data_IF_558347484623
#
_entry.id   IF_558347484623
#
_cell.length_a   1.000
_cell.length_b   1.000
_cell.length_c   1.000
_cell.angle_alpha   90.00
_cell.angle_beta   90.00
_cell.angle_gamma   90.00
#
_symmetry.space_group_name_H-M   'P 1'
#
loop_
_entity.id
_entity.type
_entity.pdbx_description
1 polymer ?
#
# COMPACT_ATOMS: atom_id res chain seq x y z
N UNK A 1 5.55 8.08 12.43
CA UNK A 1 4.30 8.18 11.21
C UNK A 1 5.17 8.82 9.58
N UNK A 2 5.78 10.05 9.75
CA UNK A 2 6.10 11.03 8.67
C UNK A 2 6.86 10.52 7.81
N UNK A 3 7.40 8.99 8.01
CA UNK A 3 8.59 8.89 7.29
C UNK A 3 8.46 8.09 5.32
N UNK A 4 7.09 7.65 5.65
CA UNK A 4 6.40 7.10 4.23
C UNK A 4 6.08 7.67 3.29
N UNK A 5 4.85 8.66 3.88
CA UNK A 5 4.49 9.71 3.04
C UNK A 5 5.08 10.80 2.85
N UNK A 6 6.30 11.51 3.30
CA UNK A 6 7.16 12.63 2.87
C UNK A 6 7.95 11.35 1.61
N UNK A 7 8.54 10.04 1.95
CA UNK A 7 9.26 9.69 0.82
C UNK A 7 8.26 9.68 -0.23
N UNK A 8 7.15 9.38 -0.30
CA UNK A 8 6.07 9.20 -1.47
C UNK A 8 5.84 10.96 -1.86
N UNK A 9 6.21 11.75 -1.00
CA UNK A 9 5.58 13.25 -1.68
C UNK A 9 7.37 13.64 -2.46
N UNK A 10 8.21 13.25 -2.03
CA UNK A 10 9.51 13.60 -2.54
C UNK A 10 9.28 12.72 -4.05
N UNK A 11 8.99 11.87 -4.08
CA UNK A 11 8.90 11.26 -5.26
C UNK A 11 7.93 11.86 -6.27
N UNK A 12 6.89 12.19 -5.80
CA UNK A 12 5.60 13.03 -6.17
C UNK A 12 5.94 14.39 -6.90
N UNK A 13 6.96 14.75 -6.29
CA UNK A 13 7.82 15.67 -6.50
C UNK A 13 8.64 16.17 -7.59
N UNK A 14 8.61 14.79 -8.01
CA UNK A 14 9.85 14.52 -9.21
C UNK A 14 9.11 13.75 -10.45
N UNK A 15 8.12 13.55 -10.00
CA UNK A 15 7.21 12.72 -11.06
C UNK A 15 5.95 13.01 -11.28
N UNK A 16 5.63 14.00 -10.88
CA UNK A 16 3.84 14.33 -10.49
C UNK A 16 3.21 13.56 -9.49
N UNK A 17 2.30 13.65 -9.34
CA UNK A 17 1.19 13.39 -8.11
C UNK A 17 0.59 11.98 -9.08
N UNK A 18 0.64 10.86 -8.46
CA UNK A 18 -0.47 9.64 -8.53
C UNK A 18 -2.10 9.60 -7.99
N UNK A 19 -3.44 9.41 -8.66
CA UNK A 19 -4.27 9.17 -7.66
C UNK A 19 -4.18 8.45 -6.53
N UNK A 20 -4.40 8.00 -5.93
CA UNK A 20 -3.92 7.13 -4.31
C UNK A 20 -5.59 6.35 -3.81
N UNK A 21 -5.78 5.31 -3.77
CA UNK A 21 -6.30 4.27 -2.81
C UNK A 21 -5.88 4.04 -1.77
N UNK A 22 -6.63 4.19 -0.98
CA UNK A 22 -6.11 3.74 0.50
C UNK A 22 -6.77 2.96 1.34
N UNK A 23 -6.07 2.02 1.71
CA UNK A 23 -7.58 1.25 2.36
C UNK A 23 -7.27 2.29 4.02
N UNK A 24 -7.91 1.25 4.78
CA UNK A 24 -8.41 1.36 6.60
C UNK A 24 -6.83 1.35 7.03
N UNK A 25 -7.25 2.04 8.12
CA UNK A 25 -6.54 2.31 9.10
C UNK A 25 -5.31 3.30 8.77
N UNK A 26 -3.79 3.05 9.52
CA UNK A 26 -2.63 3.57 9.37
C UNK A 26 -2.91 4.23 7.43
N UNK A 27 -2.96 3.24 6.87
CA UNK A 27 -2.97 3.73 5.65
C UNK A 27 -3.62 5.27 5.04
N UNK A 28 -5.07 5.25 5.88
CA UNK A 28 -6.37 6.00 5.00
C UNK A 28 -5.13 7.40 5.89
N UNK A 29 -4.84 7.16 7.64
CA UNK A 29 -4.32 8.43 8.23
C UNK A 29 -2.93 8.96 6.92
N UNK A 30 -2.13 8.06 6.65
CA UNK A 30 -1.11 8.01 5.86
C UNK A 30 -1.18 9.26 4.59
N UNK A 31 -2.41 9.01 3.59
CA UNK A 31 -3.24 9.43 2.88
C UNK A 31 -3.09 10.86 2.90
N UNK A 32 -3.54 11.40 4.38
CA UNK A 32 -3.81 12.65 4.64
C UNK A 32 -2.69 13.55 4.58
N UNK A 33 -1.71 12.70 4.51
CA UNK A 33 -0.24 13.35 4.25
C UNK A 33 0.69 13.60 2.91
N UNK A 34 -0.11 12.74 2.23
CA UNK A 34 0.45 12.88 1.02
C UNK A 34 -0.54 13.71 0.02
N UNK A 35 0.74 14.35 -0.84
CA UNK A 35 -0.11 15.21 -2.46
C UNK A 35 -0.48 13.89 -3.46
N UNK A 36 -1.83 14.16 -3.44
CA UNK A 36 -2.23 13.37 -4.90
C UNK A 36 -2.94 14.01 -5.57
N UNK A 37 -3.22 13.63 -7.00
CA UNK A 37 -4.91 13.98 -7.50
C UNK A 37 -6.15 13.59 -7.37
N UNK A 38 -6.26 12.36 -7.03
CA UNK A 38 -8.06 11.68 -6.16
C UNK A 38 -7.60 11.00 -5.03
N UNK A 39 -7.90 10.92 -4.41
CA UNK A 39 -8.12 9.77 -3.16
C UNK A 39 -9.58 9.10 -3.21
N UNK A 40 -9.37 8.13 -3.01
CA UNK A 40 -10.68 6.90 -2.56
C UNK A 40 -10.20 5.86 -1.41
N UNK A 41 -10.48 6.36 -0.58
CA UNK A 41 -10.68 5.47 0.93
C UNK A 41 -12.02 4.93 1.28
N UNK A 42 -12.20 4.07 2.69
CA UNK A 42 -13.17 3.75 3.10
C UNK A 42 -13.77 4.02 4.22
N UNK A 43 -13.98 5.86 4.27
CA UNK A 43 -13.94 6.78 5.01
C UNK A 43 -15.09 6.50 6.09
N UNK A 44 -16.63 6.24 5.49
CA UNK A 44 -16.90 6.16 6.53
C UNK A 44 -17.89 4.39 7.33
N UNK A 45 -17.44 3.69 6.15
CA UNK A 45 -17.82 2.28 7.17
C UNK A 45 -16.56 1.25 7.42
N UNK A 46 -15.35 2.44 7.48
CA UNK A 46 -14.25 1.60 7.28
C UNK A 46 -13.90 0.45 7.14
N UNK A 47 -14.13 -0.33 6.15
CA UNK A 47 -13.77 -1.82 5.47
C UNK A 47 -12.55 -2.13 5.33
N UNK A 48 -12.32 -3.11 5.51
CA UNK A 48 -10.51 -3.62 5.22
C UNK A 48 -10.87 -4.42 4.04
N UNK A 49 -9.84 -4.30 3.41
CA UNK A 49 -9.44 -4.90 1.94
C UNK A 49 -10.29 -3.96 0.92
N UNK A 50 -10.21 -3.08 1.43
CA UNK A 50 -10.88 -1.85 0.47
C UNK A 50 -9.83 -1.21 -0.54
N UNK A 51 -8.14 -1.40 -0.03
CA UNK A 51 -8.07 -0.66 -1.30
C UNK A 51 -7.27 -1.12 -2.31
N UNK A 52 -6.87 -1.96 -2.66
CA UNK A 52 -6.65 -2.89 -3.85
C UNK A 52 -7.80 -2.62 -4.89
N UNK A 53 -8.95 -3.39 -4.53
CA UNK A 53 -9.98 -3.30 -5.63
C UNK A 53 -10.21 -1.91 -5.57
N UNK A 54 -10.26 -0.90 -4.87
CA UNK A 54 -10.60 0.42 -5.30
C UNK A 54 -9.45 1.25 -6.01
N UNK A 55 -7.81 0.44 -5.61
CA UNK A 55 -7.55 1.03 -6.90
C UNK A 55 -7.28 0.40 -8.27
N UNK A 56 -7.56 -0.43 -8.20
CA UNK A 56 -8.17 -1.10 -9.29
C UNK A 56 -9.17 -0.70 -10.57
N UNK A 57 -10.34 -0.15 -9.93
CA UNK A 57 -11.33 0.69 -9.93
C UNK A 57 -11.21 1.57 -10.59
N UNK A 58 -10.27 2.59 -9.31
CA UNK A 58 -9.68 4.11 -9.64
C UNK A 58 -9.10 3.85 -11.36
N UNK A 59 -8.24 3.07 -11.68
CA UNK A 59 -7.29 2.72 -12.53
C UNK A 59 -8.36 2.28 -13.61
N UNK A 60 -9.22 1.40 -13.82
CA UNK A 60 -10.22 1.52 -14.33
C UNK A 60 -10.84 2.31 -15.23
N UNK A 61 -11.55 3.62 -14.35
CA UNK A 61 -12.89 4.68 -14.58
C UNK A 61 -11.70 6.11 -14.95
N UNK A 62 -10.39 6.00 -14.87
CA UNK A 62 -9.64 7.21 -15.07
C UNK A 62 -8.58 6.58 -15.77
N UNK A 63 -8.50 5.93 -16.29
CA UNK A 63 -6.82 5.24 -17.06
C UNK A 63 -5.41 5.33 -16.39
N UNK A 64 -5.71 5.95 -15.84
CA UNK A 64 -4.08 6.85 -14.72
C UNK A 64 -4.07 5.24 -14.03
N UNK A 65 -2.71 5.05 -13.51
CA UNK A 65 -2.17 4.39 -12.54
C UNK A 65 -1.79 4.99 -11.43
N UNK A 66 -3.07 4.25 -10.42
CA UNK A 66 -2.76 4.64 -8.84
C UNK A 66 -1.77 3.92 -8.15
N UNK A 67 -1.34 4.48 -6.93
CA UNK A 67 -0.91 4.16 -5.70
C UNK A 67 -1.70 3.79 -4.83
N UNK A 68 -1.39 2.67 -4.12
CA UNK A 68 -1.79 1.70 -3.41
C UNK A 68 -1.69 1.76 -2.12
N UNK A 69 -2.24 2.16 -0.93
CA UNK A 69 -1.61 2.09 0.33
C UNK A 69 -2.51 0.77 0.73
N UNK A 70 -2.21 -0.35 1.42
CA UNK A 70 -2.56 -1.51 2.08
C UNK A 70 -2.02 -1.95 3.30
N UNK A 71 -2.80 -1.94 4.35
CA UNK A 71 -2.22 -2.80 5.46
C UNK A 71 -1.94 -4.42 4.91
N UNK A 72 -1.31 -5.19 5.80
CA UNK A 72 -1.35 -6.72 5.41
C UNK A 72 -1.79 -7.56 5.84
N UNK A 73 -2.89 -7.12 6.90
CA UNK A 73 -4.30 -8.00 7.05
C UNK A 73 -5.00 -7.32 6.18
N UNK A 74 -5.21 -6.28 5.81
CA UNK A 74 -6.18 -6.11 4.73
C UNK A 74 -5.67 -6.46 3.26
N UNK A 75 -4.55 -6.96 3.23
CA UNK A 75 -3.72 -7.17 2.31
C UNK A 75 -4.05 -8.94 1.50
N UNK A 76 -4.42 -9.50 2.95
CA UNK A 76 -4.59 -10.70 2.94
C UNK A 76 -6.26 -11.21 2.56
N UNK A 77 -7.23 -10.04 2.90
CA UNK A 77 -8.40 -10.38 2.11
C UNK A 77 -8.59 -10.00 0.73
N UNK A 78 -7.91 -8.88 -0.07
CA UNK A 78 -8.10 -8.86 -1.24
C UNK A 78 -6.96 -8.63 -2.14
N UNK A 79 -5.88 -8.99 -1.50
CA UNK A 79 -4.44 -8.64 -2.31
C UNK A 79 -3.98 -9.72 -3.87
N UNK A 80 -5.53 -10.63 -3.86
CA UNK A 80 -5.49 -11.79 -4.52
C UNK A 80 -6.16 -10.77 -5.91
N UNK A 81 -6.92 -9.59 -5.74
CA UNK A 81 -7.42 -9.14 -6.94
C UNK A 81 -6.78 -8.51 -7.75
N UNK A 82 -5.07 -8.66 -8.09
CA UNK A 82 -4.02 -8.19 -8.41
C UNK A 82 -3.88 -9.23 -9.65
N UNK A 83 -4.28 -10.25 -9.39
CA UNK A 83 -4.11 -11.33 -10.65
C UNK A 83 -5.05 -10.76 -11.88
N UNK A 84 -5.67 -9.47 -11.48
CA UNK A 84 -6.88 -9.40 -12.87
C UNK A 84 -5.72 -8.27 -13.54
N UNK A 85 -4.96 -7.33 -12.96
CA UNK A 85 -3.88 -6.67 -13.73
C UNK A 85 -3.25 -7.30 -15.12
N UNK A 86 -3.28 -8.50 -14.93
CA UNK A 86 -2.53 -9.37 -16.50
C UNK A 86 -3.95 -8.97 -17.29
N UNK A 87 -5.05 -9.31 -17.10
CA UNK A 87 -6.33 -9.78 -17.76
C UNK A 87 -6.54 -8.21 -18.63
N UNK A 88 -5.97 -6.74 -18.22
CA UNK A 88 -6.80 -5.86 -18.11
C UNK A 88 -6.02 -4.80 -18.38
N UNK A 89 -4.21 -5.37 -18.09
CA UNK A 89 -3.39 -4.02 -18.64
C UNK A 89 -3.09 -3.23 -17.81
N UNK A 90 -3.44 -3.38 -16.70
CA UNK A 90 -3.45 -2.45 -15.16
C UNK A 90 -2.01 -2.72 -14.71
N UNK A 91 -1.48 -1.82 -13.97
CA UNK A 91 0.03 -1.72 -13.65
C UNK A 91 -0.15 -0.59 -12.11
N UNK A 92 -0.82 -0.72 -11.19
CA UNK A 92 -0.64 0.09 -10.26
C UNK A 92 0.53 -0.37 -9.30
N UNK A 93 0.92 0.75 -8.58
CA UNK A 93 2.04 0.55 -7.82
C UNK A 93 1.06 0.51 -6.37
N UNK A 94 1.38 -1.08 -5.75
CA UNK A 94 1.12 -1.27 -4.23
C UNK A 94 1.90 -1.14 -3.17
N UNK A 95 1.60 -0.67 -2.17
CA UNK A 95 2.36 -0.49 -0.93
C UNK A 95 1.65 -1.29 0.09
N UNK A 96 2.38 -2.38 0.82
CA UNK A 96 1.38 -2.88 1.95
C UNK A 96 2.48 -2.33 3.00
N UNK A 97 1.66 -2.00 4.39
CA UNK A 97 2.03 -1.74 5.71
C UNK A 97 2.08 -3.11 5.92
N UNK A 98 3.43 -3.45 6.27
CA UNK A 98 3.82 -4.90 7.11
C UNK A 98 3.99 -4.51 8.22
N UNK A 99 3.48 -4.71 8.95
CA UNK A 99 3.44 -4.47 10.87
C UNK A 99 3.32 -5.42 11.31
N UNK A 100 2.82 -6.25 10.68
CA UNK A 100 2.56 -8.14 11.21
C UNK A 100 1.31 -7.77 12.35
N UNK A 101 0.70 -7.31 12.41
CA UNK A 101 -0.82 -6.91 13.28
C UNK A 101 -1.98 -5.94 12.71
N UNK A 102 -2.72 -6.41 13.22
CA UNK A 102 -4.13 -5.75 12.89
C UNK A 102 -3.81 -4.27 14.16
N UNK A 103 -3.13 -3.37 13.66
CA UNK A 103 -2.16 -2.74 14.67
C UNK A 103 -3.80 -1.60 14.91
N UNK A 104 -4.54 -1.32 14.21
CA UNK A 104 -5.87 -0.17 14.74
C UNK A 104 -6.75 -0.81 15.85
N UNK A 105 -6.78 -2.21 15.63
CA UNK A 105 -7.91 -2.62 16.65
C UNK A 105 -6.83 -2.98 17.94
N UNK A 106 -5.30 -2.88 18.18
CA UNK A 106 -4.97 -2.81 19.45
C UNK A 106 -5.42 -1.85 20.39
N UNK A 107 -5.59 -0.63 19.41
CA UNK A 107 -6.40 0.60 20.51
C UNK A 107 -7.60 0.45 21.04
N UNK A 108 -8.38 -0.47 20.37
CA UNK A 108 -9.44 -1.13 21.60
C UNK A 108 -9.77 -1.90 22.53
N UNK A 109 -8.41 -2.95 22.14
CA UNK A 109 -7.98 -3.88 23.19
C UNK A 109 -6.35 -4.47 23.05
N UNK A 110 -5.88 -3.94 23.62
CA UNK A 110 -4.26 -3.90 23.35
C UNK A 110 -3.63 -4.89 24.27
N UNK A 111 -4.39 -5.66 24.63
CA UNK A 111 -3.92 -7.07 25.23
C UNK A 111 -4.00 -8.16 24.54
N UNK A 112 -4.46 -8.41 23.41
CA UNK A 112 -5.81 -9.34 22.72
C UNK A 112 -4.16 -9.87 21.92
N UNK A 113 -3.86 -11.22 21.85
CA UNK A 113 -3.23 -11.98 20.79
C UNK A 113 -3.11 -12.24 19.41
N UNK A 114 -4.94 -12.00 19.43
CA UNK A 114 -5.46 -12.18 18.27
C UNK A 114 -5.32 -11.35 17.17
N UNK A 115 -4.39 -10.18 17.42
CA UNK A 115 -4.52 -8.77 16.50
C UNK A 115 -3.03 -9.28 16.31
N UNK A 116 -1.75 -9.89 16.20
CA UNK A 116 -1.14 -10.79 16.06
C UNK A 116 -0.91 -11.20 14.44
N UNK A 117 -0.08 -10.78 13.42
CA UNK A 117 -0.23 -11.48 12.10
C UNK A 117 1.41 -12.16 11.82
N UNK A 118 1.24 -13.60 11.02
CA UNK A 118 2.33 -14.11 10.46
C UNK A 118 2.97 -13.37 9.80
N UNK A 119 4.30 -13.36 9.10
CA UNK A 119 5.22 -12.20 8.27
C UNK A 119 5.03 -12.87 6.96
N UNK A 120 4.13 -13.11 6.26
CA UNK A 120 4.00 -13.45 4.82
C UNK A 120 4.86 -12.80 4.48
N UNK A 121 5.64 -14.00 2.56
CA UNK A 121 6.15 -12.89 1.70
C UNK A 121 5.52 -12.38 0.91
N UNK A 122 4.67 -11.10 1.07
CA UNK A 122 3.61 -10.61 0.25
C UNK A 122 4.45 -9.82 -1.04
N UNK A 123 6.07 -9.87 -0.97
CA UNK A 123 6.52 -9.56 -1.88
C UNK A 123 6.47 -10.73 -3.06
N UNK A 124 6.88 -11.98 -2.57
CA UNK A 124 6.90 -13.24 -3.11
C UNK A 124 5.54 -13.53 -4.15
N UNK A 125 3.81 -13.12 -3.31
CA UNK A 125 3.29 -13.29 -4.31
C UNK A 125 2.70 -12.46 -5.30
N UNK A 126 3.79 -11.25 -5.64
CA UNK A 126 3.70 -10.55 -6.74
C UNK A 126 3.92 -11.15 -7.76
N UNK A 127 4.83 -12.16 -8.36
CA UNK A 127 5.28 -13.31 -9.57
C UNK A 127 4.39 -13.85 -9.98
N UNK A 128 3.52 -14.96 -9.29
CA UNK A 128 2.62 -15.62 -9.43
C UNK A 128 1.34 -14.87 -10.34
N UNK A 129 1.13 -13.55 -9.38
CA UNK A 129 -0.04 -12.77 -9.70
C UNK A 129 0.08 -11.69 -10.79
N UNK A 130 1.53 -11.94 -11.53
CA UNK A 130 1.86 -11.27 -12.79
C UNK A 130 2.77 -9.85 -12.82
N UNK A 131 2.68 -9.52 -11.62
CA UNK A 131 3.61 -8.84 -11.21
C UNK A 131 5.01 -8.63 -10.64
N UNK A 132 5.99 -7.81 -9.74
CA UNK A 132 7.10 -7.73 -9.30
C UNK A 132 6.77 -7.13 -8.12
N UNK A 133 7.34 -7.88 -6.74
CA UNK A 133 6.89 -7.77 -5.52
C UNK A 133 8.71 -7.36 -5.24
N UNK A 134 8.75 -6.33 -4.37
CA UNK A 134 10.02 -6.23 -3.62
C UNK A 134 9.76 -5.92 -1.80
N UNK A 135 10.57 -6.86 -0.89
CA UNK A 135 10.45 -6.15 0.09
C UNK A 135 11.57 -5.19 0.71
N UNK A 136 11.13 -4.50 1.34
CA UNK A 136 11.82 -2.99 2.20
C UNK A 136 11.67 -2.95 3.50
N UNK A 137 12.94 -2.91 4.06
CA UNK A 137 13.10 -2.37 5.70
C UNK A 137 13.46 -1.02 6.18
N UNK A 138 14.07 0.16 4.97
CA UNK A 138 14.28 0.95 5.40
C UNK A 138 13.51 1.96 4.50
N UNK A 139 14.01 3.97 5.17
CA UNK A 139 13.27 4.70 3.93
C UNK A 139 13.60 4.67 2.68
N UNK A 140 15.34 4.35 2.84
CA UNK A 140 16.15 4.79 1.80
C UNK A 140 15.56 3.61 0.57
N UNK A 141 15.76 2.16 1.36
CA UNK A 141 15.52 1.21 -0.28
C UNK A 141 14.02 1.48 -0.25
N UNK A 142 12.72 1.78 0.71
CA UNK A 142 11.31 2.67 0.43
C UNK A 142 11.67 3.32 -1.04
N UNK A 143 12.25 4.24 -0.59
CA UNK A 143 12.31 5.54 -2.05
C UNK A 143 13.12 4.85 -3.13
N UNK A 144 14.39 4.15 -3.28
CA UNK A 144 14.91 3.58 -4.24
C UNK A 144 13.70 2.52 -4.92
N UNK A 145 12.72 1.89 -4.02
CA UNK A 145 12.01 0.89 -4.74
C UNK A 145 10.77 1.70 -5.39
N UNK A 146 10.81 2.70 -5.06
CA UNK A 146 9.22 3.66 -5.37
C UNK A 146 9.46 3.80 -6.58
N UNK A 147 10.95 4.64 -6.91
CA UNK A 147 11.58 5.67 -7.77
C UNK A 147 11.27 4.29 -8.81
N UNK A 148 11.88 3.33 -8.95
CA UNK A 148 11.54 2.14 -9.92
C UNK A 148 10.70 1.71 -10.07
N UNK A 149 9.20 1.46 -9.31
CA UNK A 149 8.03 1.14 -9.58
C UNK A 149 7.31 2.44 -10.79
N UNK A 150 7.75 3.58 -10.11
CA UNK A 150 7.05 4.87 -10.81
C UNK A 150 8.11 4.65 -12.30
N UNK A 151 9.10 4.04 -12.48
CA UNK A 151 9.44 4.14 -13.88
C UNK A 151 9.07 3.17 -14.45
N UNK A 152 8.95 2.07 -14.35
CA UNK A 152 8.66 0.63 -15.21
C UNK A 152 6.88 0.68 -15.17
N UNK A 153 6.33 0.34 -16.40
CA UNK A 153 5.14 0.04 -16.53
C UNK A 153 4.79 -1.27 -17.30
N UNK A 154 3.37 -1.50 -17.34
CA UNK A 154 2.91 -2.89 -17.63
C UNK A 154 2.56 -3.71 -17.37
N UNK A 155 3.15 -3.94 -16.02
CA UNK A 155 3.11 -5.00 -14.68
C UNK A 155 2.47 -4.21 -13.37
N UNK A 156 1.97 -4.93 -12.21
CA UNK A 156 1.41 -4.20 -11.22
C UNK A 156 3.06 -4.36 -10.16
N UNK A 157 3.11 -3.15 -9.26
CA UNK A 157 4.52 -3.45 -8.28
C UNK A 157 4.50 -3.21 -7.13
N UNK A 158 4.71 -4.59 -6.42
CA UNK A 158 4.39 -4.16 -4.92
C UNK A 158 5.46 -4.38 -4.41
N UNK A 159 5.64 -2.93 -3.45
CA UNK A 159 6.47 -2.84 -1.88
C UNK A 159 5.84 -3.65 -0.85
N UNK A 160 6.64 -3.85 -0.47
CA UNK A 160 6.35 -5.20 1.39
C UNK A 160 7.20 -4.05 1.86
N UNK A 161 6.89 -2.87 2.21
CA UNK A 161 7.30 -2.22 3.60
C UNK A 161 6.90 -2.51 4.84
N UNK A 162 7.99 -2.94 5.63
CA UNK A 162 7.98 -3.66 6.87
C UNK A 162 8.58 -2.84 8.09
N UNK A 163 8.07 -2.94 8.93
CA UNK A 163 8.15 -1.98 10.42
C UNK A 163 9.50 -1.74 11.30
N UNK A 164 10.60 -2.43 10.82
CA UNK A 164 11.56 -2.06 11.25
C UNK A 164 12.34 -0.92 10.73
N UNK A 165 11.85 0.44 10.16
CA UNK A 165 12.45 1.43 9.88
C UNK A 165 11.41 2.20 9.01
N UNK A 166 10.43 2.14 8.35
CA UNK A 166 9.68 2.33 7.71
C UNK A 166 8.06 2.61 8.12
N UNK A 167 7.40 1.66 8.86
CA UNK A 167 5.99 1.76 9.76
C UNK A 167 6.13 2.51 11.01
N UNK A 168 6.74 3.01 11.89
CA UNK A 168 6.88 3.64 12.71
C UNK A 168 5.65 4.48 13.16
N UNK A 169 4.40 3.87 13.48
CA UNK A 169 3.37 4.80 13.51
C UNK A 169 3.32 4.88 15.40
N UNK A 170 3.96 4.83 16.66
CA UNK A 170 3.97 4.36 17.82
C UNK A 170 4.40 5.43 18.52
N UNK A 171 5.38 6.36 17.58
CA UNK A 171 5.47 8.06 18.66
C UNK A 171 4.65 8.90 18.50
N UNK A 172 3.73 9.30 18.75
CA UNK A 172 2.77 10.31 19.33
C UNK A 172 1.93 10.11 20.22
#
# INVERSE_FOLDING_TARGET
PGDLPAAINDAFARNGPLPLAADMGDCMFAAFDIGHSELVAPGYYASMGYGVPAGLGLQAATGRRPLVLVGDGAFQMTGWELGNCRRYGWDPIVVVFNNRSWEMLRAFEPGSSLYALDDWDFAGCAAPLGGVGVRVNTRREFAAALERAMAERGRFQLIDATRSGVVDVSSG
#
